data_IF_075303794346
#
_entry.id   IF_075303794346
#
_cell.length_a   1.000
_cell.length_b   1.000
_cell.length_c   1.000
_cell.angle_alpha   90.00
_cell.angle_beta   90.00
_cell.angle_gamma   90.00
#
_symmetry.space_group_name_H-M   'P 1'
#
loop_
_entity.id
_entity.type
_entity.pdbx_description
1 polymer ?
#
# COMPACT_ATOMS: atom_id res chain seq x y z
N UNK A 1 30.73 -48.36 56.30
CA UNK A 1 30.46 -48.95 55.90
C UNK A 1 29.14 -48.03 55.62
N UNK A 2 29.08 -47.39 54.15
CA UNK A 2 27.92 -47.11 54.17
C UNK A 2 27.13 -46.92 52.10
N UNK A 3 26.26 -47.29 52.28
CA UNK A 3 25.49 -47.25 50.82
C UNK A 3 25.60 -47.12 49.40
N UNK A 4 26.40 -47.82 48.74
CA UNK A 4 26.46 -47.17 47.62
C UNK A 4 25.57 -48.32 46.66
N UNK A 5 24.44 -48.05 46.98
CA UNK A 5 23.31 -48.94 46.46
C UNK A 5 21.82 -47.79 45.67
N UNK A 6 21.94 -46.71 45.63
CA UNK A 6 20.74 -45.89 45.11
C UNK A 6 20.97 -44.81 44.66
N UNK A 7 22.18 -44.68 43.11
CA UNK A 7 22.35 -43.72 42.27
C UNK A 7 22.12 -44.23 41.00
N UNK A 8 21.73 -45.87 41.33
CA UNK A 8 21.84 -46.52 39.41
C UNK A 8 20.28 -46.00 38.84
N UNK A 9 18.94 -46.61 39.88
CA UNK A 9 17.52 -45.79 39.66
C UNK A 9 16.98 -44.58 39.18
N UNK A 10 17.68 -43.73 40.05
CA UNK A 10 17.64 -42.25 39.59
C UNK A 10 17.87 -41.91 38.36
N UNK A 11 18.94 -42.78 37.61
CA UNK A 11 19.53 -41.98 36.02
C UNK A 11 18.34 -42.74 34.92
N UNK A 12 18.50 -44.15 35.65
CA UNK A 12 17.70 -44.59 34.09
C UNK A 12 16.40 -43.71 34.34
N UNK A 13 15.29 -43.69 35.53
CA UNK A 13 13.99 -42.74 35.66
C UNK A 13 14.23 -41.14 34.33
N UNK A 14 15.47 -40.25 34.82
CA UNK A 14 15.83 -39.38 33.72
C UNK A 14 15.68 -39.61 32.37
N UNK A 15 16.62 -40.52 32.29
CA UNK A 15 16.68 -41.22 30.98
C UNK A 15 15.00 -41.69 30.01
N UNK A 16 14.61 -41.86 30.75
CA UNK A 16 13.27 -42.53 29.81
C UNK A 16 11.90 -41.07 30.09
N UNK A 17 12.96 -40.23 31.12
CA UNK A 17 11.35 -39.25 30.87
C UNK A 17 12.21 -37.83 29.87
N UNK A 18 13.18 -38.15 29.15
CA UNK A 18 13.61 -37.29 28.12
C UNK A 18 13.41 -37.85 26.79
N UNK A 19 13.29 -39.39 26.53
CA UNK A 19 12.57 -39.75 25.53
C UNK A 19 11.79 -39.75 25.26
N UNK A 20 10.83 -39.48 26.20
CA UNK A 20 9.17 -39.39 26.09
C UNK A 20 8.90 -38.04 25.44
N UNK A 21 9.73 -36.94 26.10
CA UNK A 21 9.47 -35.35 25.69
C UNK A 21 9.86 -35.18 24.31
N UNK A 22 10.80 -36.28 23.22
CA UNK A 22 11.23 -35.96 22.11
C UNK A 22 9.92 -36.63 21.07
N UNK A 23 9.32 -37.28 21.48
CA UNK A 23 7.97 -38.13 20.57
C UNK A 23 6.68 -37.01 20.31
N UNK A 24 6.86 -35.92 20.95
CA UNK A 24 5.64 -35.32 20.49
C UNK A 24 5.76 -33.93 19.70
N UNK A 25 6.79 -33.43 18.94
CA UNK A 25 6.96 -32.37 18.28
C UNK A 25 7.19 -32.52 16.83
N UNK A 26 6.45 -33.92 16.56
CA UNK A 26 6.67 -34.31 15.14
C UNK A 26 5.07 -34.15 14.64
N UNK A 27 3.72 -33.63 15.05
CA UNK A 27 3.19 -33.51 14.49
C UNK A 27 2.86 -32.17 13.70
N UNK A 28 3.94 -31.97 12.81
CA UNK A 28 3.44 -31.20 11.36
C UNK A 28 1.91 -31.49 10.87
N UNK A 29 1.55 -30.89 11.42
CA UNK A 29 -0.10 -30.23 10.93
C UNK A 29 0.54 -29.78 9.16
N UNK A 30 0.34 -30.85 8.50
CA UNK A 30 0.37 -30.29 7.30
C UNK A 30 -1.04 -29.92 6.73
N UNK A 31 -1.42 -28.54 7.32
CA UNK A 31 -2.43 -27.76 7.19
C UNK A 31 -2.19 -27.53 5.49
N UNK A 32 -2.75 -28.38 4.53
CA UNK A 32 -2.63 -28.53 2.80
C UNK A 32 -3.94 -26.97 3.15
N UNK A 33 -3.21 -25.75 3.16
CA UNK A 33 -3.74 -24.76 2.66
C UNK A 33 -4.53 -24.90 1.38
N UNK A 34 -5.23 -25.18 1.04
CA UNK A 34 -5.71 -24.99 0.01
C UNK A 34 -5.98 -23.55 -1.07
N UNK A 35 -4.84 -23.13 -1.32
CA UNK A 35 -4.81 -21.80 -1.66
C UNK A 35 -5.53 -22.19 -3.02
N UNK A 36 -7.08 -21.70 -2.76
CA UNK A 36 -8.28 -20.41 -3.40
C UNK A 36 -7.49 -19.84 -4.28
N UNK A 37 -7.05 -20.40 -5.96
CA UNK A 37 -6.63 -19.75 -6.85
C UNK A 37 -6.81 -18.21 -7.04
N UNK A 38 -8.32 -18.11 -6.80
CA UNK A 38 -8.93 -16.52 -7.01
C UNK A 38 -9.46 -16.22 -5.65
N UNK A 39 -8.61 -16.88 -4.62
CA UNK A 39 -8.39 -15.51 -3.25
C UNK A 39 -7.25 -14.59 -3.31
N UNK A 40 -7.87 -13.25 -3.26
CA UNK A 40 -7.19 -12.36 -3.68
C UNK A 40 -6.29 -12.52 -2.44
N UNK A 41 -4.51 -12.44 -3.05
CA UNK A 41 -3.36 -12.87 -2.15
C UNK A 41 -3.18 -11.61 -1.45
N UNK A 42 -3.24 -12.17 0.12
CA UNK A 42 -3.28 -11.05 1.24
C UNK A 42 -2.23 -10.31 1.17
N UNK A 43 -1.33 -9.14 0.86
CA UNK A 43 -0.49 -9.08 1.03
C UNK A 43 0.39 -9.55 2.10
N UNK A 44 1.92 -9.92 1.98
CA UNK A 44 2.52 -10.04 3.33
C UNK A 44 2.82 -8.58 4.26
N UNK A 45 3.00 -8.91 5.37
CA UNK A 45 3.13 -7.21 6.09
C UNK A 45 4.04 -6.55 6.04
N UNK A 46 5.13 -6.89 5.17
CA UNK A 46 6.41 -6.14 4.71
C UNK A 46 6.06 -5.73 3.47
N UNK A 47 4.77 -6.24 2.40
CA UNK A 47 3.98 -5.31 1.73
C UNK A 47 3.35 -4.36 2.02
N UNK A 48 2.63 -4.26 2.90
CA UNK A 48 2.05 -3.21 3.54
C UNK A 48 2.61 -1.59 2.98
N UNK A 49 3.86 -1.48 3.79
CA UNK A 49 4.67 -0.10 3.93
C UNK A 49 5.25 0.11 2.51
N UNK A 50 5.37 -1.11 1.26
CA UNK A 50 5.74 -0.96 0.04
C UNK A 50 4.42 -0.67 -0.76
N UNK A 51 3.25 -0.80 -0.10
CA UNK A 51 2.35 -0.63 -1.00
C UNK A 51 1.93 0.97 -1.14
N UNK A 52 2.43 1.52 0.34
CA UNK A 52 1.69 2.42 0.66
C UNK A 52 3.06 3.29 -0.15
N UNK A 53 4.41 3.40 0.02
CA UNK A 53 5.21 4.16 -0.51
C UNK A 53 5.37 3.84 -2.29
N UNK A 54 4.68 2.34 -2.74
CA UNK A 54 4.09 2.56 -4.12
C UNK A 54 3.14 3.62 -4.68
N UNK A 55 1.59 3.90 -3.55
CA UNK A 55 1.09 4.83 -3.85
C UNK A 55 1.64 6.11 -3.74
N UNK A 56 2.82 6.37 -2.86
CA UNK A 56 3.45 7.87 -2.77
C UNK A 56 4.37 8.32 -3.99
N UNK A 57 4.88 7.16 -4.54
CA UNK A 57 5.43 7.56 -5.86
C UNK A 57 4.74 7.40 -7.30
N UNK A 58 3.39 6.96 -7.07
CA UNK A 58 2.35 6.68 -8.31
C UNK A 58 1.62 8.58 -8.29
N UNK A 59 1.40 9.06 -6.97
CA UNK A 59 1.03 10.44 -6.63
C UNK A 59 2.06 11.04 -7.42
N UNK A 60 3.39 11.10 -7.11
CA UNK A 60 4.36 11.84 -8.31
C UNK A 60 4.28 12.23 -9.28
N UNK A 61 4.10 10.53 -10.17
CA UNK A 61 4.05 9.99 -11.29
C UNK A 61 2.71 10.96 -11.94
N UNK A 62 1.67 11.20 -11.34
CA UNK A 62 0.13 11.65 -11.73
C UNK A 62 0.75 13.06 -11.67
N UNK A 63 1.18 13.65 -10.89
CA UNK A 63 1.26 14.91 -10.94
C UNK A 63 2.22 15.69 -11.72
N UNK A 64 3.54 14.56 -12.06
CA UNK A 64 4.03 14.76 -13.07
C UNK A 64 3.22 14.76 -14.60
N UNK A 65 2.53 13.30 -14.87
CA UNK A 65 2.03 13.64 -15.91
C UNK A 65 0.90 14.41 -16.42
N UNK A 66 0.09 15.19 -15.18
CA UNK A 66 -0.42 15.89 -15.00
C UNK A 66 0.46 17.65 -15.64
N UNK A 67 1.35 17.58 -15.67
CA UNK A 67 2.56 19.07 -15.66
C UNK A 67 2.77 18.80 -17.03
N UNK A 68 3.23 17.32 -17.65
CA UNK A 68 3.66 17.68 -19.15
C UNK A 68 2.43 16.91 -19.97
N UNK A 69 1.23 17.40 -19.54
CA UNK A 69 0.25 16.82 -20.67
C UNK A 69 0.17 15.76 -20.70
N UNK A 70 0.17 14.52 -20.63
CA UNK A 70 0.46 13.10 -20.47
C UNK A 70 -0.83 12.83 -20.38
N UNK A 71 -1.08 11.55 -21.72
CA UNK A 71 -2.42 10.93 -21.50
C UNK A 71 -1.90 9.79 -21.04
N UNK A 72 -3.28 8.95 -19.96
CA UNK A 72 -3.59 7.87 -19.93
C UNK A 72 -4.13 6.97 -21.05
N UNK A 73 -3.16 5.85 -21.61
CA UNK A 73 -3.26 4.90 -22.36
C UNK A 73 -4.18 3.74 -21.87
N UNK A 74 -3.62 3.24 -20.82
CA UNK A 74 -4.35 1.89 -20.12
C UNK A 74 -4.28 2.48 -18.53
N UNK A 75 -5.47 2.08 -17.86
CA UNK A 75 -5.97 1.45 -16.81
C UNK A 75 -6.39 0.00 -16.39
N UNK A 76 -5.93 -0.67 -15.25
CA UNK A 76 -6.54 -1.71 -15.62
C UNK A 76 -6.37 -2.20 -13.97
N UNK A 77 -7.96 -3.08 -13.64
CA UNK A 77 -8.17 -2.96 -12.29
C UNK A 77 -7.64 -4.19 -12.13
N UNK A 78 -6.60 -4.75 -11.09
CA UNK A 78 -6.82 -5.65 -10.67
C UNK A 78 -7.13 -6.24 -9.05
N UNK A 79 -7.25 -7.66 -8.83
CA UNK A 79 -8.10 -8.14 -7.82
C UNK A 79 -9.20 -7.19 -7.32
N UNK A 80 -10.42 -7.20 -8.83
CA UNK A 80 -11.79 -6.58 -8.09
C UNK A 80 -11.43 -5.03 -7.88
N UNK A 81 -9.97 -4.41 -8.62
CA UNK A 81 -9.83 -3.25 -7.91
C UNK A 81 -9.44 -2.81 -6.48
N UNK A 82 -9.20 -3.72 -6.25
CA UNK A 82 -8.15 -3.76 -4.72
C UNK A 82 -6.58 -2.92 -4.99
N UNK A 83 -6.38 -2.91 -6.56
CA UNK A 83 -5.16 -2.03 -7.20
C UNK A 83 -5.10 -1.90 -8.40
N UNK A 84 -4.76 -1.36 -9.04
CA UNK A 84 -4.92 -0.77 -10.70
C UNK A 84 -3.52 -0.80 -11.59
N UNK A 85 -2.94 -0.83 -12.60
CA UNK A 85 -2.13 -0.35 -13.35
C UNK A 85 -2.50 0.19 -14.22
N UNK A 86 -1.67 1.59 -14.03
CA UNK A 86 -1.63 2.54 -15.18
C UNK A 86 -0.76 2.32 -15.70
N UNK A 87 -0.71 2.72 -17.59
CA UNK A 87 0.08 3.09 -18.33
C UNK A 87 -0.20 4.56 -19.13
N UNK A 88 1.02 5.10 -19.09
CA UNK A 88 0.76 6.87 -19.58
C UNK A 88 1.16 6.20 -21.24
N UNK A 89 1.17 7.47 -22.14
CA UNK A 89 1.23 7.89 -23.36
C UNK A 89 2.47 8.04 -23.50
N UNK A 90 3.25 8.42 -22.66
CA UNK A 90 5.12 7.93 -22.85
C UNK A 90 5.79 6.81 -22.63
N UNK A 91 4.91 5.73 -22.55
CA UNK A 91 5.22 4.44 -21.88
C UNK A 91 5.37 4.03 -20.77
N UNK A 92 5.57 5.12 -19.65
CA UNK A 92 5.46 5.26 -18.08
C UNK A 92 4.30 4.05 -17.70
N UNK A 93 4.73 3.05 -16.94
CA UNK A 93 4.02 2.61 -16.56
C UNK A 93 4.20 2.20 -14.58
N UNK A 94 3.05 2.65 -13.75
CA UNK A 94 3.11 2.01 -12.70
C UNK A 94 1.79 1.43 -11.80
N UNK A 95 1.67 1.05 -10.70
CA UNK A 95 0.63 0.56 -9.89
C UNK A 95 0.20 1.33 -8.86
N UNK A 96 -1.20 1.50 -8.23
CA UNK A 96 -1.32 2.03 -7.36
C UNK A 96 -2.81 0.83 -6.37
N UNK A 97 -2.81 0.93 -5.31
CA UNK A 97 -3.47 0.14 -4.42
C UNK A 97 -4.29 0.95 -3.69
N UNK A 98 -5.85 0.49 -3.95
CA UNK A 98 -6.84 0.71 -3.09
C UNK A 98 -6.91 0.36 -1.86
N UNK A 99 -5.98 -1.05 -1.65
CA UNK A 99 -6.52 -1.81 -0.34
C UNK A 99 -5.19 -1.87 -0.01
N UNK A 100 -5.20 -1.69 1.46
CA UNK A 100 -3.60 -1.95 1.88
C UNK A 100 -3.55 -3.50 2.88
N UNK A 101 -2.87 -3.89 3.22
CA UNK A 101 -2.91 -5.41 3.97
C UNK A 101 -2.99 -4.66 4.98
N UNK A 102 -3.75 -5.68 6.18
CA UNK A 102 -3.32 -5.60 7.58
C UNK A 102 -2.02 -5.67 7.82
N UNK A 103 -1.70 -5.24 8.93
CA UNK A 103 -0.06 -5.95 9.52
C UNK A 103 -0.39 -7.23 10.42
N UNK A 104 0.60 -7.93 10.36
CA UNK A 104 0.51 -9.43 11.04
C UNK A 104 0.33 -8.75 12.66
N UNK A 105 -0.17 -9.50 12.98
CA UNK A 105 -0.41 -9.42 14.58
C UNK A 105 -1.05 -8.18 15.08
N UNK A 106 -1.49 -7.32 14.17
CA UNK A 106 -2.63 -5.91 14.06
C UNK A 106 -4.06 -6.39 14.65
N UNK A 107 -4.66 -6.14 15.80
CA UNK A 107 -6.00 -6.57 15.91
C UNK A 107 -6.56 -5.83 14.44
N UNK A 108 -8.33 -6.16 14.43
CA UNK A 108 -9.38 -5.88 13.27
C UNK A 108 -9.28 -3.89 13.53
N UNK A 109 -9.03 -3.23 14.41
CA UNK A 109 -9.11 -2.00 14.58
C UNK A 109 -8.46 -1.46 13.68
N UNK A 110 -8.94 0.01 13.08
CA UNK A 110 -8.05 0.92 11.96
C UNK A 110 -7.43 1.31 13.19
N UNK A 111 -6.07 1.13 13.07
CA UNK A 111 -5.25 2.51 13.45
C UNK A 111 -4.50 3.37 12.85
N UNK A 112 -4.14 4.34 12.99
CA UNK A 112 -3.02 5.24 12.50
C UNK A 112 -2.04 4.78 11.33
N UNK A 113 -2.23 5.29 10.05
CA UNK A 113 -1.62 5.19 8.67
C UNK A 113 -1.26 6.53 8.61
N UNK A 114 0.26 6.65 7.95
CA UNK A 114 0.26 7.79 7.42
C UNK A 114 0.01 8.10 5.91
N UNK A 115 -0.67 9.03 5.73
CA UNK A 115 -0.97 9.81 4.54
C UNK A 115 -0.66 10.63 4.42
N UNK A 116 0.67 10.75 2.81
CA UNK A 116 1.89 10.87 2.55
C UNK A 116 0.41 11.40 0.85
N UNK A 117 0.00 12.60 1.06
CA UNK A 117 -0.84 13.36 0.00
C UNK A 117 -0.20 14.66 -0.74
N UNK A 118 -0.62 15.24 -1.44
CA UNK A 118 -0.58 16.68 -1.80
C UNK A 118 -1.65 17.71 -1.56
N UNK A 119 -1.35 19.36 -1.83
CA UNK A 119 -1.94 20.30 -2.11
C UNK A 119 -1.38 21.19 -2.82
N UNK A 120 -2.28 21.98 -3.62
CA UNK A 120 -1.78 22.90 -4.25
C UNK A 120 -1.67 24.24 -3.33
N UNK A 121 -0.71 25.03 -4.16
CA UNK A 121 -0.39 26.05 -3.72
C UNK A 121 0.11 27.31 -5.11
N UNK A 122 -0.17 28.29 -5.30
CA UNK A 122 0.65 28.84 -6.58
C UNK A 122 0.86 28.13 -7.78
N UNK A 123 -0.23 27.05 -8.10
CA UNK A 123 -0.06 26.03 -9.32
C UNK A 123 0.63 25.22 -8.93
N UNK A 124 1.43 25.03 -7.68
CA UNK A 124 2.55 24.02 -7.61
C UNK A 124 1.95 23.07 -6.47
N UNK A 125 2.76 21.66 -6.91
CA UNK A 125 2.01 20.67 -6.08
C UNK A 125 3.10 20.81 -4.51
N UNK A 126 2.86 20.54 -3.11
CA UNK A 126 3.58 20.51 -2.03
C UNK A 126 3.12 18.80 -1.28
N UNK A 127 4.45 18.72 -1.48
CA UNK A 127 4.06 17.14 -0.55
C UNK A 127 3.27 17.25 1.08
N UNK A 128 2.39 16.49 1.32
CA UNK A 128 1.62 16.84 2.88
C UNK A 128 1.63 15.45 3.48
N UNK A 129 1.52 15.44 4.90
CA UNK A 129 1.39 14.47 5.73
C UNK A 129 0.33 14.50 6.57
N UNK A 130 -0.87 13.59 6.67
CA UNK A 130 -2.04 13.83 7.07
C UNK A 130 -2.65 14.94 7.20
N UNK A 131 -2.90 15.74 5.72
CA UNK A 131 -3.49 16.93 5.30
C UNK A 131 -2.41 18.05 5.74
N UNK A 132 -1.41 17.81 6.59
CA UNK A 132 -0.52 18.88 7.33
C UNK A 132 0.96 19.44 5.65
N UNK A 133 0.60 20.64 5.87
CA UNK A 133 2.27 20.38 4.77
C UNK A 133 3.46 19.21 5.34
N UNK A 134 3.67 18.59 4.43
CA UNK A 134 5.47 17.85 4.42
C UNK A 134 6.47 19.08 4.88
N UNK A 135 7.04 19.24 6.63
CA UNK A 135 7.75 20.02 6.75
C UNK A 135 9.28 18.88 7.26
N UNK A 136 10.17 19.65 7.09
CA UNK A 136 11.37 19.56 7.99
C UNK A 136 12.17 19.94 8.86
N UNK A 137 13.04 20.22 9.42
CA UNK A 137 13.71 21.44 10.58
C UNK A 137 13.39 23.00 10.03
N UNK A 138 13.28 23.20 8.79
CA UNK A 138 13.41 24.75 8.35
C UNK A 138 11.86 25.00 8.05
N UNK A 139 10.83 24.26 8.55
CA UNK A 139 9.39 24.72 8.26
C UNK A 139 8.66 24.69 6.57
N UNK A 140 10.13 24.85 5.56
CA UNK A 140 10.02 24.58 4.47
C UNK A 140 9.24 23.43 4.02
N UNK A 141 8.02 24.11 3.11
CA UNK A 141 7.27 23.03 2.25
C UNK A 141 7.94 22.43 1.25
N UNK A 142 8.03 21.19 1.12
CA UNK A 142 8.22 20.14 0.55
C UNK A 142 7.63 20.04 -1.07
N UNK A 143 8.17 20.94 -2.35
CA UNK A 143 7.60 20.49 -3.57
C UNK A 143 7.84 18.77 -4.12
N UNK A 144 6.48 18.55 -4.87
CA UNK A 144 6.31 17.65 -5.14
C UNK A 144 7.15 17.34 -6.49
N UNK A 145 7.08 18.23 -7.15
CA UNK A 145 7.93 18.37 -8.53
C UNK A 145 9.14 19.23 -8.05
N UNK A 146 10.19 19.23 -7.79
CA UNK A 146 11.81 19.85 -7.51
C UNK A 146 12.89 19.17 -8.24
N UNK A 147 13.29 20.15 -9.02
CA UNK A 147 14.24 20.14 -10.24
C UNK A 147 15.96 19.51 -9.54
N UNK A 148 15.76 19.85 -8.54
CA UNK A 148 17.06 18.92 -7.27
C UNK A 148 17.05 18.10 -6.57
N UNK A 149 15.12 17.32 -6.98
CA UNK A 149 15.33 16.77 -5.55
C UNK A 149 14.11 15.52 -6.62
N UNK A 150 14.55 14.76 -6.89
CA UNK A 150 13.10 13.75 -8.04
C UNK A 150 12.69 12.96 -7.06
N UNK A 151 12.89 12.25 -5.98
CA UNK A 151 12.53 11.26 -5.07
C UNK A 151 11.51 11.76 -4.72
N UNK A 152 10.10 10.84 -4.34
CA UNK A 152 8.91 10.94 -3.29
C UNK A 152 9.35 10.38 -1.98
N UNK A 153 8.79 11.19 -1.08
CA UNK A 153 9.01 10.37 0.54
C UNK A 153 8.39 9.20 0.52
N UNK A 154 9.57 8.62 1.67
CA UNK A 154 9.08 7.18 1.86
C UNK A 154 8.76 7.20 3.13
N UNK A 155 7.82 6.21 3.55
CA UNK A 155 7.30 5.62 5.08
C UNK A 155 7.82 4.71 5.20
N UNK A 156 8.38 4.69 6.45
CA UNK A 156 9.18 3.63 7.10
C UNK A 156 8.87 3.05 8.46
N UNK A 157 9.62 2.23 8.98
CA UNK A 157 8.87 1.73 10.47
C UNK A 157 10.36 1.99 10.84
N UNK A 158 10.50 2.85 12.08
CA UNK A 158 12.06 2.17 12.93
C UNK A 158 11.87 1.27 13.81
N UNK A 159 13.07 1.11 14.27
CA UNK A 159 13.51 -0.31 15.04
C UNK A 159 12.76 -0.04 16.52
N UNK A 160 12.43 0.99 16.98
CA UNK A 160 11.28 1.28 18.40
C UNK A 160 9.69 1.05 17.56
N UNK A 161 9.35 0.62 16.48
CA UNK A 161 8.09 0.61 16.28
C UNK A 161 7.19 2.26 15.97
N UNK A 162 7.94 3.10 15.54
CA UNK A 162 7.36 4.19 15.11
C UNK A 162 7.31 4.49 14.05
N UNK A 163 6.36 5.05 13.16
CA UNK A 163 6.32 5.57 11.64
C UNK A 163 7.60 6.71 11.67
N UNK A 164 8.17 6.46 10.54
CA UNK A 164 8.96 7.54 10.21
C UNK A 164 8.82 8.20 8.95
N UNK A 165 8.89 9.12 7.90
CA UNK A 165 9.19 9.81 7.01
C UNK A 165 10.00 10.46 6.31
N UNK A 166 11.12 9.81 5.62
CA UNK A 166 12.02 10.36 4.89
C UNK A 166 11.84 10.99 3.54
N UNK A 167 12.82 11.87 3.08
CA UNK A 167 13.01 13.03 2.42
C UNK A 167 14.48 13.06 1.81
N UNK A 168 15.02 12.50 0.69
CA UNK A 168 16.41 12.33 0.70
C UNK A 168 16.95 12.22 1.78
N UNK A 169 18.14 13.24 2.23
CA UNK A 169 18.40 12.84 3.48
C UNK A 169 17.86 13.31 4.97
N UNK A 170 16.87 13.94 4.70
CA UNK A 170 15.69 14.65 5.96
C UNK A 170 15.21 13.23 6.42
N UNK A 171 15.26 13.29 7.56
CA UNK A 171 14.28 12.09 7.91
C UNK A 171 13.08 12.88 9.31
N UNK A 172 11.96 12.40 9.94
CA UNK A 172 10.85 12.57 11.02
C UNK A 172 10.34 11.18 11.26
N UNK A 173 10.84 10.89 12.97
CA UNK A 173 9.97 10.23 13.46
C UNK A 173 8.61 10.77 14.02
N UNK A 174 7.31 10.01 13.60
CA UNK A 174 6.08 10.07 14.15
C UNK A 174 5.72 9.85 15.32
N UNK A 175 5.10 10.87 15.97
CA UNK A 175 4.67 10.19 17.50
C UNK A 175 3.54 9.12 17.38
N UNK A 176 3.56 8.27 16.71
CA UNK A 176 2.69 7.29 16.40
C UNK A 176 3.36 5.75 16.22
N UNK A 177 2.91 4.91 17.15
CA UNK A 177 3.06 3.73 17.00
C UNK A 177 2.19 2.38 16.29
N UNK A 178 3.32 1.95 15.28
CA UNK A 178 2.71 0.62 14.45
C UNK A 178 1.46 0.11 14.60
N UNK A 179 0.61 -0.14 14.65
CA UNK A 179 -0.42 -1.17 15.18
C UNK A 179 -1.49 -1.07 13.87
N UNK A 180 -2.39 -2.44 13.70
CA UNK A 180 -3.81 -2.49 13.11
C UNK A 180 -3.37 -2.50 11.95
N UNK A 181 -4.97 -1.92 11.46
CA UNK A 181 -5.37 -2.20 10.13
C UNK A 181 -4.71 -0.60 9.47
N UNK A 182 -4.06 -0.60 7.85
CA UNK A 182 -3.61 0.12 7.64
C UNK A 182 -4.44 -0.15 6.13
N UNK A 183 -4.43 2.11 6.21
CA UNK A 183 -5.83 2.24 5.48
C UNK A 183 -4.67 3.27 3.88
N UNK A 184 -5.14 2.59 3.04
CA UNK A 184 -4.43 3.46 1.71
C UNK A 184 -4.93 5.16 1.85
N UNK A 185 -4.27 5.97 1.06
CA UNK A 185 -4.55 7.09 0.65
C UNK A 185 -5.62 7.57 -0.54
N UNK A 186 -4.75 6.45 -1.63
CA UNK A 186 -5.61 6.19 -2.74
C UNK A 186 -6.43 5.42 -2.69
N UNK A 187 -8.21 6.23 -3.66
CA UNK A 187 -9.11 5.40 -3.16
C UNK A 187 -9.26 4.65 -4.41
N UNK A 188 -9.49 5.21 -6.13
CA UNK A 188 -9.76 4.48 -6.98
C UNK A 188 -9.60 5.81 -8.14
N UNK A 189 -9.43 4.71 -9.87
CA UNK A 189 -9.26 5.18 -10.48
C UNK A 189 -11.10 4.91 -11.12
N UNK A 190 -11.55 6.42 -11.60
CA UNK A 190 -12.49 6.23 -12.71
C UNK A 190 -12.73 6.76 -13.97
N UNK A 191 -13.36 5.83 -14.64
CA UNK A 191 -13.13 7.06 -16.28
C UNK A 191 -14.70 8.43 -16.26
N UNK A 192 -14.08 9.69 -16.83
CA UNK A 192 -15.05 10.31 -16.92
C UNK A 192 -15.41 10.74 -18.21
N UNK A 193 -16.58 9.98 -18.94
CA UNK A 193 -17.05 9.93 -20.45
C UNK A 193 -15.87 8.73 -20.75
N UNK A 194 -15.84 9.48 -22.24
CA UNK A 194 -14.37 8.80 -23.33
C UNK A 194 -13.08 9.97 -23.42
N UNK A 195 -13.42 10.68 -22.20
CA UNK A 195 -12.35 11.92 -22.57
C UNK A 195 -11.02 11.94 -21.78
N UNK A 196 -11.45 11.31 -20.12
CA UNK A 196 -10.48 11.69 -19.63
C UNK A 196 -10.49 10.41 -18.15
N UNK A 197 -9.87 10.12 -17.02
CA UNK A 197 -9.70 9.27 -16.25
C UNK A 197 -9.38 10.32 -14.88
N UNK A 198 -10.02 10.30 -13.67
CA UNK A 198 -9.92 10.77 -12.67
C UNK A 198 -9.23 9.48 -11.56
N UNK A 199 -8.29 10.54 -10.85
CA UNK A 199 -7.52 9.31 -9.78
C UNK A 199 -8.13 10.39 -8.50
N UNK A 200 -9.13 9.74 -7.77
CA UNK A 200 -9.21 10.13 -6.26
C UNK A 200 -8.75 9.85 -5.11
N UNK A 201 -8.52 10.21 -3.77
CA UNK A 201 -7.82 9.85 -2.77
C UNK A 201 -8.48 10.03 -1.41
N UNK A 202 -7.97 9.48 -0.51
CA UNK A 202 -9.04 9.58 1.15
C UNK A 202 -8.71 10.52 1.28
N UNK A 203 -7.98 10.94 1.40
CA UNK A 203 -7.09 12.59 2.14
C UNK A 203 -7.63 13.74 1.34
N UNK A 204 -7.26 15.03 1.72
CA UNK A 204 -7.46 16.26 1.02
C UNK A 204 -6.61 16.25 0.05
N UNK A 205 -6.03 15.48 -0.60
CA UNK A 205 -5.30 15.32 -2.09
C UNK A 205 -6.62 15.59 -2.87
N UNK A 206 -6.11 16.92 -4.06
CA UNK A 206 -6.74 17.19 -5.21
C UNK A 206 -6.82 15.84 -6.14
N UNK A 207 -8.32 16.12 -6.87
CA UNK A 207 -8.61 14.84 -7.53
C UNK A 207 -7.65 14.90 -8.55
N UNK A 208 -6.73 14.26 -9.63
CA UNK A 208 -5.97 14.16 -10.44
C UNK A 208 -6.74 13.82 -11.58
N UNK A 209 -6.82 14.62 -12.61
CA UNK A 209 -7.57 14.19 -13.73
C UNK A 209 -6.61 14.31 -15.15
N UNK A 210 -6.74 12.90 -15.83
CA UNK A 210 -5.19 12.98 -17.13
C UNK A 210 -6.70 12.92 -18.32
N UNK A 211 -6.10 13.26 -19.32
CA UNK A 211 -6.96 12.38 -20.69
C UNK A 211 -6.77 11.60 -20.77
N UNK A 212 -7.63 10.66 -21.59
CA UNK A 212 -7.18 9.47 -22.33
C UNK A 212 -6.84 9.76 -23.49
N UNK A 213 -5.53 8.64 -23.69
CA UNK A 213 -4.84 8.32 -24.82
C UNK A 213 -5.92 8.26 -26.15
N UNK A 214 -6.26 9.07 -26.96
CA UNK A 214 -6.86 8.58 -28.22
C UNK A 214 -5.80 8.47 -29.46
N UNK A 215 -4.99 7.78 -29.47
CA UNK A 215 -4.15 7.49 -30.36
C UNK A 215 -4.45 8.08 -31.73
N UNK A 216 -3.42 7.58 -32.94
CA UNK A 216 -3.98 8.09 -34.37
C UNK A 216 -4.31 7.33 -34.67
N UNK A 217 -5.27 6.42 -34.28
CA UNK A 217 -6.37 5.14 -35.20
C UNK A 217 -7.83 5.87 -33.82
N UNK A 218 -8.73 6.26 -34.85
CA UNK A 218 -10.12 6.37 -34.17
C UNK A 218 -10.89 5.64 -33.43
N UNK A 219 -10.55 4.29 -33.45
CA UNK A 219 -11.30 3.03 -32.83
C UNK A 219 -10.24 2.67 -31.39
N UNK A 220 -10.44 3.25 -30.70
CA UNK A 220 -10.24 2.95 -29.03
C UNK A 220 -11.07 1.47 -28.59
N UNK A 221 -10.19 0.50 -28.70
CA UNK A 221 -11.12 -0.51 -28.20
C UNK A 221 -11.88 0.03 -26.37
N UNK A 222 -13.17 -0.67 -26.41
CA UNK A 222 -13.91 -0.50 -25.19
C UNK A 222 -12.76 -0.58 -24.22
N UNK A 223 -12.27 -0.04 -23.10
CA UNK A 223 -11.89 -0.16 -21.55
C UNK A 223 -12.40 -0.85 -20.77
N UNK A 224 -11.87 -2.39 -21.10
CA UNK A 224 -12.60 -3.50 -20.54
C UNK A 224 -12.26 -3.52 -19.01
N UNK A 225 -13.05 -2.73 -18.03
CA UNK A 225 -13.14 -3.00 -16.64
C UNK A 225 -14.17 -1.45 -16.59
N UNK A 226 -14.67 -0.54 -16.92
CA UNK A 226 -15.51 -0.11 -16.61
C UNK A 226 -16.67 -0.68 -15.93
N UNK A 227 -17.20 -0.79 -14.36
CA UNK A 227 -17.98 -1.22 -14.00
C UNK A 227 -19.39 -0.12 -14.11
N UNK A 228 -20.17 -0.35 -15.18
CA UNK A 228 -21.20 0.06 -15.76
C UNK A 228 -22.01 0.27 -14.09
N UNK A 229 -22.23 1.43 -13.50
CA UNK A 229 -23.46 1.17 -12.48
C UNK A 229 -24.52 1.00 -13.23
N UNK A 230 -25.58 -0.12 -12.81
CA UNK A 230 -26.53 -0.37 -12.96
C UNK A 230 -27.58 0.96 -13.12
N UNK A 231 -28.23 1.41 -14.28
CA UNK A 231 -28.97 2.67 -14.25
C UNK A 231 -30.19 2.16 -13.48
N UNK A 232 -30.48 2.42 -12.62
CA UNK A 232 -31.98 2.44 -11.40
C UNK A 232 -32.68 2.35 -12.70
N UNK A 233 -33.95 1.56 -12.66
CA UNK A 233 -35.20 1.59 -13.48
C UNK A 233 -35.60 2.72 -12.98
N UNK A 234 -35.91 4.26 -13.62
CA UNK A 234 -36.99 5.36 -13.58
C UNK A 234 -38.54 4.91 -12.85
N UNK A 235 -39.04 4.83 -11.45
CA UNK A 235 -40.31 4.51 -11.62
C UNK A 235 -41.30 5.52 -12.65
N UNK A 236 -42.06 5.34 -13.15
CA UNK A 236 -43.34 5.79 -13.89
C UNK A 236 -44.29 6.23 -12.73
N UNK A 237 -44.54 7.56 -12.68
CA UNK A 237 -45.22 8.59 -12.30
C UNK A 237 -46.84 7.57 -12.57
#
# INVERSE_FOLDING_TARGET
>A
MMNLLNTKSKLSYLLFLGIVCCACILGSCKDDDVIDPDAPSVPKPGTAVENINTNVKALRKLIEAKQQDLAVKTYNPVNNGASYTIELSDGTSFSMYAQIAALEGGGEDVVYSPKVGAKVEHDEYYWTLDDAWLTFENDEKVKVLDENNTVAPIVDINTDGYWTVKYGTKSRTLDKAVSGKLTSQFKQVSAIGDESVSFTFTDRTPVIELNLFKGDNPEIPPVTGALRRPISPEQPA
#
